data_IF_106486728631
#
_entry.id   IF_106486728631
#
_cell.length_a   1.000
_cell.length_b   1.000
_cell.length_c   1.000
_cell.angle_alpha   90.00
_cell.angle_beta   90.00
_cell.angle_gamma   90.00
#
_symmetry.space_group_name_H-M   'P 1'
#
loop_
_entity.id
_entity.type
_entity.pdbx_description
1 polymer ?
#
# COMPACT_ATOMS: atom_id res chain seq x y z
N UNK A 1 -41.17 65.84 -22.20
CA UNK A 1 -40.86 65.37 -23.58
C UNK A 1 -40.54 63.96 -23.74
N UNK A 2 -41.10 62.77 -24.53
CA UNK A 2 -40.80 61.24 -24.33
C UNK A 2 -39.55 60.94 -24.27
N UNK A 3 -39.41 59.92 -23.59
CA UNK A 3 -38.26 58.96 -23.77
C UNK A 3 -37.75 58.18 -22.37
N UNK A 4 -38.55 57.03 -22.50
CA UNK A 4 -38.06 56.01 -21.62
C UNK A 4 -37.39 54.50 -22.99
N UNK A 5 -36.53 53.46 -22.35
CA UNK A 5 -35.70 53.49 -21.39
C UNK A 5 -34.37 52.34 -22.07
N UNK A 6 -33.43 52.15 -20.91
CA UNK A 6 -33.02 50.95 -21.02
C UNK A 6 -31.88 50.60 -19.60
N UNK A 7 -31.88 49.11 -19.60
CA UNK A 7 -31.50 48.21 -18.36
C UNK A 7 -30.42 48.51 -17.82
N UNK A 8 -29.98 48.16 -16.36
CA UNK A 8 -28.71 47.85 -16.10
C UNK A 8 -29.23 47.16 -14.34
N UNK A 9 -28.94 45.61 -14.77
CA UNK A 9 -27.90 45.29 -14.36
C UNK A 9 -27.62 44.56 -12.94
N UNK A 10 -28.75 43.76 -12.06
CA UNK A 10 -28.23 43.85 -10.86
C UNK A 10 -27.11 43.22 -10.58
N UNK A 11 -26.02 43.32 -9.72
CA UNK A 11 -24.75 42.89 -9.62
C UNK A 11 -25.03 42.23 -8.06
N UNK A 12 -24.97 41.10 -7.99
CA UNK A 12 -25.01 40.54 -6.15
C UNK A 12 -23.44 40.32 -5.89
N UNK A 13 -23.47 40.64 -4.27
CA UNK A 13 -22.32 40.99 -3.72
C UNK A 13 -21.85 38.96 -3.50
N UNK A 14 -20.97 38.72 -3.68
CA UNK A 14 -20.12 37.71 -3.43
C UNK A 14 -18.67 37.93 -2.54
N UNK A 15 -18.69 37.51 -1.62
CA UNK A 15 -17.66 38.08 -0.30
C UNK A 15 -16.61 36.66 -0.45
N UNK A 16 -15.66 36.67 -1.18
CA UNK A 16 -14.60 36.34 -1.66
C UNK A 16 -13.08 36.71 -0.73
N UNK A 17 -12.96 35.67 0.66
CA UNK A 17 -12.21 36.13 2.04
C UNK A 17 -10.88 35.48 1.60
N UNK A 18 -10.11 36.44 1.39
CA UNK A 18 -8.66 36.21 1.10
C UNK A 18 -8.08 36.95 2.38
N UNK A 19 -6.91 35.69 2.65
CA UNK A 19 -6.38 36.29 4.18
C UNK A 19 -5.03 36.60 3.72
N UNK A 20 -4.38 37.65 3.49
CA UNK A 20 -3.49 38.06 3.72
C UNK A 20 -2.84 37.98 5.00
N UNK A 21 -1.53 37.69 4.97
CA UNK A 21 -0.55 37.50 6.09
C UNK A 21 0.58 38.17 5.83
N UNK A 22 0.93 39.74 6.75
CA UNK A 22 2.47 40.34 6.18
C UNK A 22 3.11 39.58 7.33
N UNK A 23 4.52 39.77 7.13
CA UNK A 23 5.51 39.46 7.52
C UNK A 23 6.35 40.73 7.20
N UNK A 24 6.83 41.53 7.98
CA UNK A 24 7.76 42.93 7.75
C UNK A 24 9.10 42.19 8.43
N UNK A 25 10.50 41.83 7.98
CA UNK A 25 11.69 41.82 7.94
C UNK A 25 12.25 42.55 6.60
N UNK A 26 13.12 43.71 7.02
CA UNK A 26 13.67 44.70 5.85
C UNK A 26 13.50 44.88 4.78
N UNK A 27 11.96 45.91 5.04
CA UNK A 27 11.65 46.56 3.98
C UNK A 27 11.48 46.35 2.53
N UNK A 28 11.17 45.31 1.97
CA UNK A 28 10.89 44.04 0.75
C UNK A 28 9.26 43.85 1.11
N UNK A 29 8.56 44.41 0.45
CA UNK A 29 7.21 43.71 0.70
C UNK A 29 6.63 42.34 -0.16
N UNK A 30 7.42 40.66 -0.11
CA UNK A 30 7.07 39.82 -0.83
C UNK A 30 5.63 39.47 -0.54
N UNK A 31 4.63 39.50 -1.87
CA UNK A 31 3.65 39.50 -1.79
C UNK A 31 3.46 37.43 -2.36
N UNK A 32 3.92 36.89 -1.14
CA UNK A 32 3.39 35.43 -1.33
C UNK A 32 1.63 35.35 -1.37
N UNK A 33 1.17 35.06 -2.60
CA UNK A 33 0.35 34.24 -2.39
C UNK A 33 0.20 33.10 -1.68
N UNK A 34 -0.47 32.73 -0.73
CA UNK A 34 -0.40 31.62 -0.31
C UNK A 34 -1.76 31.02 -0.73
N UNK A 35 -1.28 30.07 -1.93
CA UNK A 35 -1.95 29.54 -2.27
C UNK A 35 -3.47 28.18 -1.24
N UNK A 36 -4.00 28.44 -0.69
CA UNK A 36 -4.56 27.92 0.06
C UNK A 36 -5.68 26.91 -0.40
N UNK A 37 -5.74 26.65 -1.68
CA UNK A 37 -7.02 26.24 -2.32
C UNK A 37 -6.34 25.00 -2.85
N UNK A 38 -6.52 23.77 -2.19
CA UNK A 38 -6.36 22.44 -2.35
C UNK A 38 -6.66 22.63 -3.77
N UNK A 39 -5.79 22.11 -5.02
CA UNK A 39 -7.24 21.91 -6.20
C UNK A 39 -8.14 21.10 -6.04
N UNK A 40 -9.86 21.90 -6.44
CA UNK A 40 -11.05 21.25 -5.90
C UNK A 40 -11.30 19.96 -6.06
N UNK A 41 -10.62 19.13 -6.57
CA UNK A 41 -10.70 17.82 -7.50
C UNK A 41 -9.97 16.84 -6.78
N UNK A 42 -8.69 17.44 -6.08
CA UNK A 42 -7.89 16.35 -5.46
C UNK A 42 -8.48 15.11 -4.39
N UNK A 43 -8.43 13.64 -4.95
CA UNK A 43 -8.64 12.88 -4.33
C UNK A 43 -8.09 12.90 -3.07
N UNK A 44 -8.82 12.42 -1.81
CA UNK A 44 -8.55 12.51 -0.05
C UNK A 44 -8.28 11.00 0.19
N UNK A 45 -7.54 10.67 0.69
CA UNK A 45 -7.80 9.73 1.43
C UNK A 45 -8.29 9.20 2.90
N UNK A 46 -9.20 8.18 3.04
CA UNK A 46 -10.48 7.82 3.82
C UNK A 46 -9.78 7.99 5.27
N UNK A 47 -9.81 9.08 5.87
CA UNK A 47 -9.43 9.07 7.59
C UNK A 47 -9.98 8.00 8.60
N UNK A 48 -11.26 7.25 8.01
CA UNK A 48 -12.16 6.06 8.98
C UNK A 48 -11.08 4.84 8.73
N UNK A 49 -10.03 5.06 7.68
CA UNK A 49 -9.26 3.92 6.99
C UNK A 49 -9.02 2.87 8.42
N UNK A 50 -8.45 1.76 8.51
CA UNK A 50 -7.89 0.72 10.16
C UNK A 50 -6.70 1.28 10.40
N UNK A 51 -5.98 1.78 9.68
CA UNK A 51 -4.37 2.96 9.51
C UNK A 51 -4.71 3.46 8.97
N UNK A 52 -3.71 4.56 9.57
CA UNK A 52 -3.76 6.23 9.16
C UNK A 52 -2.19 6.36 9.22
N UNK A 53 -1.56 6.67 8.36
CA UNK A 53 -0.26 7.49 8.56
C UNK A 53 -0.42 8.72 7.97
N UNK A 54 0.10 10.05 8.92
CA UNK A 54 0.09 11.23 8.24
C UNK A 54 1.81 12.16 8.92
N UNK A 55 2.21 12.88 7.93
CA UNK A 55 2.79 13.90 8.10
C UNK A 55 2.54 15.25 8.15
N UNK A 56 2.22 15.62 9.16
CA UNK A 56 1.95 17.34 9.51
C UNK A 56 2.37 18.22 9.66
N UNK A 57 3.16 19.61 9.30
CA UNK A 57 4.25 20.27 10.06
C UNK A 57 3.06 20.93 11.57
N UNK A 58 1.72 20.86 11.47
CA UNK A 58 0.85 21.24 12.61
C UNK A 58 0.53 20.24 13.68
N UNK A 59 0.53 20.49 14.94
CA UNK A 59 -0.01 19.49 15.87
C UNK A 59 -1.44 19.36 15.30
N UNK A 60 -1.77 18.01 15.80
CA UNK A 60 -3.35 17.64 15.60
C UNK A 60 -3.46 16.24 17.00
N UNK A 61 -4.78 16.38 17.22
CA UNK A 61 -5.34 15.38 17.86
C UNK A 61 -5.36 14.15 17.13
N UNK A 62 -4.55 13.08 17.30
CA UNK A 62 -4.44 11.96 16.79
C UNK A 62 -5.93 10.99 17.12
N UNK A 63 -6.51 10.61 16.13
CA UNK A 63 -7.60 9.57 16.45
C UNK A 63 -6.69 7.95 16.79
N UNK A 64 -7.79 7.18 17.20
CA UNK A 64 -7.43 5.97 17.47
C UNK A 64 -6.42 5.62 16.50
N UNK A 65 -6.53 5.28 15.17
CA UNK A 65 -5.68 4.50 14.07
C UNK A 65 -5.13 5.20 13.02
N UNK A 66 -4.59 6.66 13.71
CA UNK A 66 -3.61 7.30 12.80
C UNK A 66 -1.88 7.46 13.86
N UNK A 67 -1.01 7.22 13.28
CA UNK A 67 0.28 7.36 13.51
C UNK A 67 0.74 8.45 12.56
N UNK A 68 1.23 9.39 14.01
CA UNK A 68 1.27 10.97 13.28
C UNK A 68 2.69 11.46 13.48
N UNK A 69 3.35 12.08 12.90
CA UNK A 69 4.72 12.62 12.60
C UNK A 69 4.74 13.83 12.51
N UNK A 70 5.86 15.04 13.20
CA UNK A 70 5.57 16.05 12.73
C UNK A 70 6.79 16.65 12.05
N UNK A 71 6.77 16.56 11.01
CA UNK A 71 7.53 16.41 9.70
C UNK A 71 8.40 15.31 9.49
N UNK A 72 9.27 15.19 8.24
CA UNK A 72 10.07 14.76 7.62
C UNK A 72 10.42 13.29 8.02
N UNK A 73 10.93 12.02 7.69
CA UNK A 73 10.22 11.39 6.75
C UNK A 73 9.11 11.07 6.62
N UNK A 74 8.04 11.34 7.86
CA UNK A 74 7.42 10.75 8.20
C UNK A 74 7.07 9.10 8.64
N UNK A 75 5.82 8.63 8.93
CA UNK A 75 5.73 7.61 9.53
C UNK A 75 5.81 6.10 8.71
N UNK A 76 5.83 5.09 9.56
CA UNK A 76 5.65 3.90 9.05
C UNK A 76 5.30 2.46 9.68
N UNK A 77 4.81 1.91 9.32
CA UNK A 77 4.26 0.61 10.02
C UNK A 77 3.99 -0.47 9.12
N UNK A 78 3.44 -1.86 9.81
CA UNK A 78 3.97 -3.20 9.00
C UNK A 78 2.65 -3.63 9.50
N UNK A 79 1.94 -3.61 7.98
CA UNK A 79 0.15 -4.26 8.13
C UNK A 79 0.48 -5.93 7.56
N UNK A 80 -0.62 -6.60 7.50
CA UNK A 80 -0.91 -8.05 7.32
C UNK A 80 -2.15 -8.01 6.37
N UNK A 81 -1.53 -8.55 4.95
CA UNK A 81 -3.28 -8.78 4.09
C UNK A 81 -3.46 -9.90 3.88
N UNK A 82 -4.20 -10.93 3.77
CA UNK A 82 -4.17 -12.04 2.97
C UNK A 82 -3.17 -13.09 3.17
N UNK A 83 -2.72 -13.48 3.85
CA UNK A 83 -1.44 -13.88 4.47
C UNK A 83 0.12 -13.25 3.69
N UNK A 84 0.11 -11.87 3.47
CA UNK A 84 1.63 -10.85 3.28
C UNK A 84 1.54 -10.11 4.11
N UNK A 85 2.91 -10.03 4.64
CA UNK A 85 3.08 -8.57 5.36
C UNK A 85 3.43 -7.64 4.35
N UNK A 86 3.35 -6.11 4.60
CA UNK A 86 3.73 -4.86 4.14
C UNK A 86 3.91 -4.08 4.69
N UNK A 87 5.54 -3.41 4.42
CA UNK A 87 5.73 -2.09 5.19
C UNK A 87 5.25 -1.20 4.80
N UNK A 88 4.45 0.03 4.97
CA UNK A 88 3.35 1.03 4.84
C UNK A 88 4.76 2.45 4.96
N UNK A 89 4.81 3.23 4.02
CA UNK A 89 5.56 4.55 4.51
C UNK A 89 5.52 5.56 3.65
N UNK A 90 5.81 6.80 4.25
CA UNK A 90 5.01 8.20 3.71
C UNK A 90 6.89 8.26 3.36
N UNK A 91 7.66 7.71 3.73
CA UNK A 91 9.25 8.24 2.99
C UNK A 91 9.90 9.39 2.05
N UNK A 92 8.91 10.40 3.25
CA UNK A 92 9.65 11.95 2.73
C UNK A 92 11.44 12.04 2.66
N UNK A 93 12.41 11.50 2.22
CA UNK A 93 13.33 11.46 2.64
C UNK A 93 14.45 12.36 2.27
N UNK A 94 13.93 12.96 1.27
CA UNK A 94 14.78 14.33 0.76
C UNK A 94 14.05 15.14 1.40
N UNK A 95 13.09 15.63 2.03
CA UNK A 95 12.37 16.76 2.99
C UNK A 95 13.32 17.06 4.35
N UNK A 96 13.85 18.31 4.57
CA UNK A 96 13.95 18.63 5.74
C UNK A 96 12.85 19.65 6.73
N UNK A 97 12.06 19.72 6.16
CA UNK A 97 10.63 20.59 6.24
C UNK A 97 9.85 21.01 5.63
N UNK A 98 8.42 20.82 5.72
CA UNK A 98 7.13 20.97 5.37
C UNK A 98 6.90 22.34 5.93
N UNK A 99 6.38 23.24 5.44
CA UNK A 99 5.58 24.52 5.75
C UNK A 99 4.24 24.79 6.08
N UNK A 100 3.78 23.99 5.19
CA UNK A 100 1.99 23.91 5.43
C UNK A 100 1.61 22.45 4.71
N UNK A 101 0.33 22.15 4.51
CA UNK A 101 -0.32 21.29 4.08
C UNK A 101 -0.21 19.66 4.95
N UNK A 102 -0.75 18.21 4.29
CA UNK A 102 -0.20 17.17 4.99
C UNK A 102 -0.13 15.95 4.01
N UNK A 103 0.14 15.08 4.63
CA UNK A 103 0.71 13.96 3.43
C UNK A 103 -0.12 13.01 4.42
N UNK A 104 -1.06 12.04 3.56
CA UNK A 104 -1.72 10.91 4.38
C UNK A 104 -1.15 9.00 3.60
N UNK A 105 -1.20 8.50 4.21
CA UNK A 105 -1.09 6.99 3.74
C UNK A 105 -2.06 6.36 4.79
N UNK A 106 -3.56 5.97 3.68
CA UNK A 106 -4.17 4.92 4.44
C UNK A 106 -4.37 3.56 4.06
N UNK A 107 -4.64 3.07 5.50
CA UNK A 107 -4.28 1.27 4.88
C UNK A 107 -6.23 0.71 5.67
N UNK A 108 -6.92 0.10 4.61
CA UNK A 108 -8.20 -0.53 4.71
C UNK A 108 -8.25 -1.85 5.08
N UNK A 109 -8.48 -2.55 6.04
CA UNK A 109 -7.60 -3.64 6.51
C UNK A 109 -8.97 -5.25 5.60
N UNK A 110 -10.20 -4.34 5.71
CA UNK A 110 -11.29 -4.94 5.24
C UNK A 110 -11.31 -5.60 3.79
N UNK A 111 -10.74 -4.01 2.34
CA UNK A 111 -10.26 -4.32 1.61
C UNK A 111 -8.89 -4.86 0.72
N UNK A 112 -8.00 -4.71 1.85
CA UNK A 112 -6.35 -4.37 1.67
C UNK A 112 -5.89 -3.50 0.77
N UNK A 113 -7.28 -2.27 0.46
CA UNK A 113 -6.71 -0.92 0.15
C UNK A 113 -5.98 -0.31 0.39
N UNK A 114 -4.64 0.69 -0.32
CA UNK A 114 -3.96 1.84 0.29
C UNK A 114 -4.42 2.54 -0.25
N UNK A 115 -4.10 3.73 -0.15
CA UNK A 115 -4.61 5.10 -0.76
C UNK A 115 -3.65 6.41 0.01
N UNK A 116 -2.73 6.92 -0.95
CA UNK A 116 -2.10 8.13 -0.55
C UNK A 116 -2.76 9.50 -1.59
N UNK A 117 -2.18 10.55 -0.59
CA UNK A 117 -2.41 12.07 -0.81
C UNK A 117 -1.99 12.99 -0.07
N UNK A 118 -0.68 13.55 -1.30
CA UNK A 118 -0.46 14.81 -0.71
C UNK A 118 -0.44 15.89 -0.78
N UNK A 119 -0.83 17.23 -0.24
CA UNK A 119 -0.86 18.62 -0.32
C UNK A 119 0.38 19.06 -0.10
N UNK A 120 1.28 19.32 -0.02
CA UNK A 120 2.46 19.76 0.88
C UNK A 120 2.80 21.44 0.28
N UNK A 121 3.42 22.34 0.77
CA UNK A 121 4.00 23.32 0.53
C UNK A 121 5.02 24.01 1.42
N UNK A 122 6.18 25.08 1.11
CA UNK A 122 7.13 25.77 1.62
C UNK A 122 7.97 24.45 2.00
N UNK A 123 8.02 23.62 1.17
CA UNK A 123 9.23 22.72 1.00
C UNK A 123 10.80 22.94 1.43
N UNK A 124 11.75 22.48 2.55
CA UNK A 124 12.66 22.79 2.33
C UNK A 124 12.95 20.79 2.09
N UNK A 125 14.47 21.26 0.97
CA UNK A 125 15.43 19.58 0.95
C UNK A 125 16.63 19.96 1.53
N UNK A 126 16.97 18.84 2.33
CA UNK A 126 18.07 18.26 2.38
C UNK A 126 19.03 18.28 1.48
N UNK A 127 18.92 17.75 0.42
CA UNK A 127 19.76 17.65 -0.83
C UNK A 127 19.28 17.97 -1.97
N UNK A 128 19.04 19.55 -2.24
CA UNK A 128 18.42 19.77 -3.76
C UNK A 128 19.57 19.19 -5.41
N UNK A 129 20.41 18.30 -4.65
CA UNK A 129 20.83 17.85 -5.98
C UNK A 129 20.10 15.90 -5.78
N UNK A 130 19.28 15.32 -5.29
CA UNK A 130 18.67 14.49 -4.93
C UNK A 130 17.21 14.07 -5.83
N UNK A 131 17.33 15.35 -6.61
CA UNK A 131 16.51 15.60 -7.86
C UNK A 131 14.50 15.28 -7.20
N UNK A 132 14.21 14.37 -6.05
CA UNK A 132 12.87 14.49 -5.82
C UNK A 132 12.84 14.77 -4.49
N UNK A 133 11.36 14.68 -3.80
CA UNK A 133 11.03 14.56 -2.17
C UNK A 133 10.96 13.57 -1.46
N UNK A 134 10.91 12.69 -2.19
CA UNK A 134 10.52 11.13 -1.59
C UNK A 134 10.04 10.21 -2.29
N UNK A 135 9.67 8.80 -1.89
CA UNK A 135 8.69 8.11 -2.34
C UNK A 135 8.06 7.07 -1.16
N UNK A 136 7.25 8.18 -1.20
CA UNK A 136 5.58 7.01 -0.44
C UNK A 136 5.38 6.07 -1.22
N UNK A 137 4.65 5.29 -0.32
CA UNK A 137 4.61 3.52 -1.12
C UNK A 137 4.81 2.59 0.30
N UNK A 138 4.77 1.55 -0.51
CA UNK A 138 5.22 0.34 0.28
C UNK A 138 6.28 -0.94 0.24
N UNK A 139 6.67 -1.74 0.93
CA UNK A 139 7.64 -2.41 0.80
C UNK A 139 6.67 -3.70 0.28
N UNK A 140 7.25 -4.26 -0.80
CA UNK A 140 6.10 -5.71 -1.42
C UNK A 140 6.74 -6.54 -0.81
N UNK A 141 7.99 -6.97 -0.67
CA UNK A 141 8.64 -8.46 -0.11
C UNK A 141 10.51 -7.65 0.13
N UNK A 142 10.65 -8.60 0.95
CA UNK A 142 12.48 -7.92 1.28
C UNK A 142 13.15 -7.27 2.63
N UNK A 143 13.98 -7.06 1.92
CA UNK A 143 15.04 -6.26 3.39
C UNK A 143 15.38 -4.95 2.85
N UNK A 144 15.21 -3.85 3.00
CA UNK A 144 16.14 -2.69 2.51
C UNK A 144 17.69 -3.35 2.97
N UNK A 145 18.87 -2.92 1.93
CA UNK A 145 20.23 -3.15 2.57
C UNK A 145 20.95 -2.51 3.74
N UNK A 146 21.08 -2.92 4.85
CA UNK A 146 21.20 -2.18 6.26
C UNK A 146 20.06 -1.67 6.76
N UNK A 147 18.83 -2.48 6.59
CA UNK A 147 17.54 -2.27 6.87
C UNK A 147 17.15 -3.51 8.33
N UNK A 148 16.51 -2.83 9.06
CA UNK A 148 15.83 -4.12 10.23
C UNK A 148 14.52 -4.82 10.28
N UNK A 149 13.85 -4.54 9.23
CA UNK A 149 12.46 -5.09 9.17
C UNK A 149 12.62 -5.88 7.22
N UNK A 150 12.06 -7.14 8.03
CA UNK A 150 11.97 -7.98 6.98
C UNK A 150 10.39 -7.98 6.05
N UNK A 151 10.12 -7.69 5.40
CA UNK A 151 8.99 -8.06 4.47
C UNK A 151 8.66 -9.43 4.19
N UNK A 152 7.68 -9.99 4.70
CA UNK A 152 8.08 -11.66 3.89
C UNK A 152 6.54 -11.30 2.78
N UNK A 153 7.43 -12.34 2.47
CA UNK A 153 6.55 -12.53 1.08
C UNK A 153 6.70 -14.46 0.90
N UNK A 154 6.21 -15.57 1.08
CA UNK A 154 6.46 -16.52 0.56
C UNK A 154 6.57 -17.34 -0.47
N UNK A 155 5.75 -16.00 -1.62
CA UNK A 155 6.12 -16.56 -3.71
C UNK A 155 7.06 -15.99 -3.93
N UNK A 156 8.00 -15.11 -3.31
CA UNK A 156 8.94 -14.53 -3.45
C UNK A 156 9.94 -14.72 -2.65
N UNK A 157 10.60 -15.48 -1.90
CA UNK A 157 11.89 -15.04 -0.77
C UNK A 157 12.57 -14.46 -0.77
N UNK A 158 13.14 -13.35 -1.31
CA UNK A 158 14.30 -12.25 -0.75
C UNK A 158 14.73 -12.58 0.13
N UNK A 159 16.86 -12.44 0.20
CA UNK A 159 17.18 -12.13 -0.86
C UNK A 159 17.38 -13.22 -1.95
N UNK A 160 17.14 -13.51 -3.38
CA UNK A 160 17.88 -13.86 -4.87
C UNK A 160 18.33 -13.43 -5.22
N UNK A 161 19.49 -14.23 -6.05
CA UNK A 161 20.02 -13.90 -6.87
C UNK A 161 19.39 -13.28 -8.41
N UNK A 162 20.25 -12.55 -9.43
CA UNK A 162 19.63 -12.39 -10.47
C UNK A 162 19.51 -13.51 -11.28
N UNK A 163 20.14 -14.38 -10.93
CA UNK A 163 20.46 -15.64 -11.68
C UNK A 163 19.00 -16.40 -11.68
N UNK A 164 18.74 -16.56 -10.55
CA UNK A 164 17.62 -17.45 -10.10
C UNK A 164 16.36 -16.98 -10.31
N UNK A 165 16.24 -15.58 -10.32
CA UNK A 165 15.36 -14.79 -11.23
C UNK A 165 14.80 -14.88 -12.45
N UNK A 166 15.99 -15.29 -13.23
CA UNK A 166 16.12 -15.30 -15.03
C UNK A 166 15.85 -16.38 -14.67
N UNK A 167 16.82 -17.43 -14.48
CA UNK A 167 17.26 -18.67 -15.03
C UNK A 167 16.34 -19.98 -13.71
N UNK A 168 15.90 -19.61 -12.91
CA UNK A 168 16.08 -20.16 -11.69
C UNK A 168 14.41 -20.25 -11.62
N UNK A 169 13.92 -21.31 -10.32
CA UNK A 169 12.77 -21.44 -10.35
C UNK A 169 11.70 -20.41 -9.89
N UNK A 170 12.48 -19.14 -9.44
CA UNK A 170 11.33 -17.71 -9.60
C UNK A 170 11.59 -17.42 -10.62
N UNK A 171 11.83 -17.93 -11.49
CA UNK A 171 11.50 -16.63 -12.83
C UNK A 171 10.23 -16.50 -13.77
N UNK A 172 9.34 -17.43 -13.67
CA UNK A 172 8.19 -17.20 -13.32
C UNK A 172 7.46 -16.81 -13.06
N UNK A 173 7.83 -16.06 -11.81
CA UNK A 173 6.96 -14.76 -10.73
C UNK A 173 6.50 -13.90 -11.65
N UNK A 174 5.36 -13.13 -11.17
CA UNK A 174 4.82 -11.98 -11.82
C UNK A 174 4.89 -11.20 -10.57
N UNK A 175 4.82 -9.93 -10.84
CA UNK A 175 4.36 -8.80 -9.97
C UNK A 175 2.89 -8.04 -10.75
N UNK A 176 1.98 -8.17 -9.52
CA UNK A 176 0.65 -7.86 -10.17
C UNK A 176 -0.12 -6.41 -9.26
N UNK A 177 -0.28 -5.29 -9.78
CA UNK A 177 -0.93 -4.50 -9.40
C UNK A 177 -2.38 -3.60 -9.84
N UNK A 178 -3.28 -3.42 -9.23
CA UNK A 178 -4.38 -2.45 -9.92
C UNK A 178 -4.25 -1.20 -8.64
N UNK A 179 -4.21 -0.13 -9.80
CA UNK A 179 -3.85 1.41 -9.05
C UNK A 179 -4.74 2.41 -10.24
N UNK A 180 -4.84 3.56 -9.45
CA UNK A 180 -5.38 4.54 -10.06
C UNK A 180 -4.49 5.92 -9.74
N UNK A 181 -4.62 6.19 -10.51
CA UNK A 181 -3.85 8.03 -9.74
C UNK A 181 -4.20 9.46 -10.36
N UNK A 182 -4.15 10.31 -9.67
CA UNK A 182 -4.17 11.90 -9.86
C UNK A 182 -3.02 12.06 -9.47
N UNK A 183 -2.60 13.51 -10.66
CA UNK A 183 -1.56 13.83 -10.78
C UNK A 183 -1.77 15.30 -11.39
N UNK A 184 -1.45 16.52 -11.28
CA UNK A 184 -1.39 17.44 -12.02
C UNK A 184 -0.67 17.58 -13.28
N UNK A 185 -0.69 17.90 -14.61
CA UNK A 185 -0.11 17.76 -15.76
C UNK A 185 1.47 18.31 -15.10
N UNK A 186 1.55 19.41 -14.50
CA UNK A 186 2.80 19.63 -14.41
C UNK A 186 3.52 19.60 -12.93
N UNK A 187 3.05 18.16 -12.49
CA UNK A 187 3.46 17.88 -10.89
C UNK A 187 4.72 16.79 -11.85
N UNK A 188 5.59 16.64 -11.09
CA UNK A 188 6.90 16.08 -11.80
C UNK A 188 6.64 14.60 -10.84
N UNK A 189 6.08 13.36 -10.95
CA UNK A 189 5.94 11.66 -10.72
C UNK A 189 6.69 11.07 -11.47
N UNK A 190 6.54 9.74 -10.96
CA UNK A 190 6.17 8.50 -11.17
C UNK A 190 5.72 7.51 -10.35
N UNK A 191 5.11 6.71 -11.19
CA UNK A 191 4.80 5.43 -10.10
C UNK A 191 5.32 3.90 -10.19
N UNK A 192 6.38 3.45 -9.49
CA UNK A 192 7.33 2.68 -9.86
C UNK A 192 7.66 1.66 -9.04
N UNK A 193 8.27 0.48 -9.41
CA UNK A 193 9.43 -0.39 -8.54
C UNK A 193 10.63 0.65 -8.31
N UNK A 194 10.80 0.44 -6.82
CA UNK A 194 12.38 0.80 -6.85
C UNK A 194 12.61 -1.08 -6.25
N UNK A 195 14.15 -1.62 -7.22
CA UNK A 195 14.43 -3.15 -6.49
C UNK A 195 16.38 -2.46 -6.12
N UNK A 196 16.32 -3.11 -4.72
CA UNK A 196 17.70 -2.75 -4.10
C UNK A 196 18.49 -4.32 -5.24
N UNK A 197 19.38 -4.47 -5.58
CA UNK A 197 20.60 -5.41 -5.48
C UNK A 197 21.84 -4.83 -5.31
N UNK A 198 22.45 -5.98 -4.41
CA UNK A 198 23.64 -6.01 -3.89
C UNK A 198 24.79 -6.96 -3.78
N UNK A 199 25.75 -6.69 -3.77
CA UNK A 199 27.01 -7.97 -3.73
C UNK A 199 26.71 -8.92 -2.91
N UNK A 200 26.55 -8.30 -1.75
CA UNK A 200 26.06 -9.70 -0.29
C UNK A 200 24.83 -9.71 0.03
N UNK A 201 23.67 -10.45 -0.19
CA UNK A 201 22.57 -10.47 1.02
C UNK A 201 22.57 -9.50 1.82
N UNK A 202 21.05 -8.77 2.15
CA UNK A 202 20.92 -8.28 2.84
C UNK A 202 20.39 -8.94 4.31
N UNK A 203 20.79 -8.64 5.56
CA UNK A 203 20.70 -7.21 5.94
C UNK A 203 22.10 -6.62 5.91
N UNK A 204 23.10 -7.26 5.61
CA UNK A 204 24.74 -6.92 5.98
C UNK A 204 24.73 -6.07 4.82
N UNK A 205 24.02 -6.15 3.94
CA UNK A 205 24.68 -5.59 2.48
C UNK A 205 24.59 -4.19 3.05
N UNK A 206 25.83 -3.74 1.60
CA UNK A 206 26.25 -2.33 1.45
C UNK A 206 25.55 -2.14 -0.01
N UNK A 207 25.38 -0.98 0.04
CA UNK A 207 24.73 -0.56 -1.19
C UNK A 207 26.02 0.13 -1.89
N UNK A 208 26.91 0.39 -1.81
CA UNK A 208 28.61 0.53 -2.95
C UNK A 208 28.84 -1.18 -3.78
N UNK A 209 28.69 -0.59 -4.72
CA UNK A 209 28.61 -1.71 -5.71
C UNK A 209 27.52 -2.00 -6.11
N UNK A 210 26.77 -1.92 -5.69
CA UNK A 210 25.19 -2.31 -5.79
C UNK A 210 24.34 -1.82 -6.83
N UNK A 211 23.25 -2.19 -7.42
CA UNK A 211 22.16 -1.37 -8.20
C UNK A 211 21.25 -0.89 -8.05
N UNK A 212 21.00 -0.14 -8.54
CA UNK A 212 19.08 0.45 -8.45
C UNK A 212 18.74 0.18 -9.67
N UNK A 213 17.64 -0.59 -9.29
CA UNK A 213 16.46 -1.12 -10.18
C UNK A 213 15.17 -0.29 -10.15
N UNK A 214 14.61 0.63 -11.37
CA UNK A 214 13.66 1.40 -11.14
C UNK A 214 12.53 0.62 -12.43
N UNK A 215 11.44 0.16 -11.91
CA UNK A 215 10.66 0.18 -12.94
C UNK A 215 9.58 0.64 -13.12
N UNK A 216 9.38 1.77 -13.96
CA UNK A 216 8.05 2.92 -14.26
C UNK A 216 7.38 2.15 -14.62
N UNK A 217 5.79 2.57 -14.42
CA UNK A 217 4.58 2.17 -14.73
C UNK A 217 3.76 3.37 -15.45
N UNK A 218 4.32 4.78 -14.62
CA UNK A 218 3.61 6.00 -15.18
C UNK A 218 4.65 7.06 -14.56
N UNK A 219 4.99 8.07 -15.66
CA UNK A 219 5.45 9.22 -15.12
C UNK A 219 4.46 10.52 -15.95
N UNK A 220 4.77 11.23 -15.66
CA UNK A 220 4.80 12.63 -16.19
C UNK A 220 5.56 13.85 -16.29
N UNK A 221 6.79 12.99 -15.66
CA UNK A 221 7.85 13.76 -16.20
C UNK A 221 8.70 13.39 -16.85
N UNK A 222 9.01 14.26 -18.44
CA UNK A 222 10.10 14.30 -19.25
C UNK A 222 11.17 13.29 -18.62
N UNK A 223 11.98 12.53 -18.77
CA UNK A 223 13.55 11.63 -19.34
C UNK A 223 14.23 12.44 -18.73
N UNK A 224 14.91 12.23 -17.87
CA UNK A 224 16.27 12.99 -17.23
C UNK A 224 17.36 12.52 -18.34
N UNK A 225 18.32 13.81 -19.22
CA UNK A 225 19.28 13.87 -20.61
C UNK A 225 20.57 13.13 -19.46
N UNK A 226 20.75 13.57 -17.62
CA UNK A 226 21.68 13.02 -17.33
C UNK A 226 22.06 11.18 -17.77
N UNK A 227 21.36 10.84 -17.35
CA UNK A 227 21.30 8.53 -17.38
C UNK A 227 20.53 8.39 -18.88
N UNK A 228 20.36 9.20 -20.12
CA UNK A 228 19.88 8.79 -20.79
C UNK A 228 20.97 8.17 -22.14
N UNK A 229 20.76 6.87 -22.44
CA UNK A 229 21.27 5.64 -23.16
C UNK A 229 20.75 6.01 -24.21
N UNK A 230 19.87 6.52 -24.77
CA UNK A 230 19.31 5.97 -25.97
C UNK A 230 19.18 4.66 -26.56
N UNK A 231 19.25 3.62 -25.82
CA UNK A 231 18.90 2.37 -25.83
C UNK A 231 16.64 2.01 -25.59
N UNK A 232 16.62 1.97 -26.08
CA UNK A 232 14.97 1.27 -26.26
C UNK A 232 14.58 -0.68 -26.42
N UNK A 233 13.85 -1.00 -25.24
CA UNK A 233 13.71 -2.05 -25.59
C UNK A 233 11.82 -2.27 -25.45
N UNK A 234 11.26 -3.60 -26.14
CA UNK A 234 10.27 -3.94 -25.83
C UNK A 234 10.01 -5.27 -24.86
N UNK A 235 9.02 -4.61 -23.75
CA UNK A 235 9.19 -5.95 -22.77
C UNK A 235 7.42 -5.82 -22.84
N UNK A 236 6.95 -7.22 -22.86
CA UNK A 236 5.61 -7.68 -23.19
C UNK A 236 4.93 -7.46 -21.63
N UNK A 237 4.17 -6.54 -21.26
CA UNK A 237 3.30 -6.46 -19.66
C UNK A 237 1.94 -6.65 -20.08
N UNK A 238 1.09 -7.48 -19.13
CA UNK A 238 -0.64 -7.25 -19.40
C UNK A 238 -1.13 -6.21 -18.28
N UNK A 239 -1.96 -5.49 -19.26
CA UNK A 239 -2.37 -4.37 -18.77
C UNK A 239 -3.95 -4.61 -19.01
N UNK A 240 -4.73 -4.55 -18.24
CA UNK A 240 -6.65 -4.94 -17.98
C UNK A 240 -6.70 -6.10 -18.84
N UNK A 241 -5.65 -7.31 -18.56
CA UNK A 241 -6.17 -8.50 -19.05
C UNK A 241 -5.63 -8.47 -20.34
N UNK A 242 -5.60 -7.95 -21.63
CA UNK A 242 -4.28 -7.58 -22.27
C UNK A 242 -2.53 -7.34 -22.23
N UNK A 243 -2.20 -8.47 -23.28
CA UNK A 243 -0.50 -8.69 -23.40
C UNK A 243 -0.33 -7.51 -24.10
N UNK A 244 0.42 -6.27 -23.73
CA UNK A 244 1.01 -5.17 -24.55
C UNK A 244 2.31 -5.00 -24.64
N UNK A 245 3.25 -4.84 -25.76
CA UNK A 245 4.51 -4.59 -25.60
C UNK A 245 4.46 -2.83 -25.22
N UNK A 246 4.74 -2.69 -24.43
CA UNK A 246 5.39 -1.60 -23.93
C UNK A 246 6.79 -0.86 -24.47
N UNK A 247 7.18 0.09 -24.92
CA UNK A 247 8.40 -0.04 -25.40
C UNK A 247 8.94 1.13 -23.79
N UNK A 248 10.07 0.72 -23.28
CA UNK A 248 10.82 1.33 -22.22
C UNK A 248 12.41 1.60 -22.83
N UNK A 249 12.50 3.43 -22.73
CA UNK A 249 13.61 3.87 -22.47
C UNK A 249 14.30 3.56 -21.34
N UNK A 250 15.99 3.11 -21.52
CA UNK A 250 16.69 2.66 -20.37
C UNK A 250 17.56 3.88 -20.15
N UNK A 251 17.50 4.31 -18.93
CA UNK A 251 18.25 4.98 -18.00
C UNK A 251 19.53 4.58 -17.22
N UNK A 252 20.53 4.74 -17.36
CA UNK A 252 21.78 4.42 -16.65
C UNK A 252 22.26 5.44 -16.10
N UNK A 253 22.62 5.19 -14.80
CA UNK A 253 23.94 6.33 -14.33
C UNK A 253 24.90 5.18 -13.60
N UNK A 254 26.03 5.32 -13.80
CA UNK A 254 27.13 4.10 -13.50
C UNK A 254 27.28 4.39 -11.86
N UNK A 255 27.80 6.00 -11.40
CA UNK A 255 27.92 6.42 -9.94
C UNK A 255 27.18 6.87 -9.44
N UNK A 256 25.64 6.62 -9.42
CA UNK A 256 24.56 7.25 -8.54
C UNK A 256 25.05 7.24 -6.90
N UNK A 257 24.47 8.42 -6.72
CA UNK A 257 24.52 8.53 -5.10
C UNK A 257 25.24 9.30 -4.80
N UNK A 258 25.92 9.36 -3.06
CA UNK A 258 26.41 10.74 -2.72
C UNK A 258 27.65 10.45 -2.08
N UNK A 259 28.65 11.14 -1.67
CA UNK A 259 29.82 11.04 -1.36
C UNK A 259 30.84 10.04 -1.64
N UNK A 260 31.08 9.27 -0.67
CA UNK A 260 32.12 8.31 -1.20
C UNK A 260 31.09 6.35 -1.28
N UNK A 261 29.80 6.49 -1.74
CA UNK A 261 28.52 5.38 -1.46
C UNK A 261 28.47 5.61 -3.10
N UNK A 262 28.16 5.29 -3.60
CA UNK A 262 27.73 4.82 -5.21
C UNK A 262 27.22 3.07 -5.39
N UNK A 263 26.27 3.49 -6.28
CA UNK A 263 25.36 2.30 -6.82
C UNK A 263 25.63 2.50 -8.61
N UNK A 264 24.89 1.33 -9.13
CA UNK A 264 24.60 1.53 -10.64
C UNK A 264 23.47 1.33 -10.54
N UNK A 265 22.37 2.86 -10.93
CA UNK A 265 21.45 3.32 -11.25
C UNK A 265 20.40 2.74 -12.96
N UNK A 266 19.95 2.23 -12.14
CA UNK A 266 19.08 1.83 -13.74
C UNK A 266 17.08 2.31 -13.65
N UNK A 267 17.03 2.96 -14.74
CA UNK A 267 15.41 3.27 -14.50
C UNK A 267 14.55 2.91 -16.04
N UNK A 268 14.10 1.83 -16.06
CA UNK A 268 12.90 1.54 -17.54
C UNK A 268 11.93 2.52 -17.34
N UNK A 269 12.03 3.66 -18.43
CA UNK A 269 10.88 4.39 -18.24
C UNK A 269 10.25 4.06 -19.48
N UNK A 270 8.85 4.23 -19.34
CA UNK A 270 7.61 4.00 -20.33
C UNK A 270 7.46 5.55 -21.39
N UNK A 271 7.71 4.39 -22.31
CA UNK A 271 7.80 6.24 -23.74
C UNK A 271 6.89 6.79 -23.75
N UNK A 272 5.49 6.31 -23.59
CA UNK A 272 4.27 6.71 -23.72
C UNK A 272 3.71 7.34 -22.44
N UNK A 273 4.39 7.19 -21.18
CA UNK A 273 4.19 8.02 -20.02
C UNK A 273 3.39 6.78 -18.97
N UNK A 274 3.38 5.53 -19.92
CA UNK A 274 2.68 4.61 -18.70
C UNK A 274 1.23 4.46 -18.77
N UNK A 275 0.68 3.98 -17.91
CA UNK A 275 -0.98 3.77 -16.80
C UNK A 275 -1.30 4.61 -15.78
N UNK A 276 -2.19 5.55 -15.83
CA UNK A 276 -2.32 6.03 -14.37
C UNK A 276 -3.55 5.12 -14.11
N UNK A 277 -4.08 4.69 -14.38
CA UNK A 277 -5.09 3.70 -13.82
C UNK A 277 -5.23 2.51 -14.42
N UNK A 278 -4.76 1.32 -14.16
CA UNK A 278 -4.35 0.37 -14.73
C UNK A 278 -4.42 -1.08 -13.80
N UNK A 279 -4.56 -2.14 -14.04
CA UNK A 279 -4.56 -3.54 -13.57
C UNK A 279 -3.19 -3.98 -14.38
N UNK A 280 -1.91 -3.84 -13.73
CA UNK A 280 -0.75 -3.91 -14.34
C UNK A 280 -0.18 -5.42 -13.92
N UNK A 281 0.43 -6.21 -14.98
CA UNK A 281 1.29 -6.97 -14.07
C UNK A 281 2.68 -7.53 -15.11
N UNK A 282 3.53 -7.62 -14.49
CA UNK A 282 5.13 -7.92 -15.19
C UNK A 282 5.71 -8.77 -14.69
N UNK A 283 6.14 -9.33 -15.57
CA UNK A 283 7.59 -10.49 -14.96
C UNK A 283 8.90 -9.52 -14.94
N UNK A 284 9.55 -9.83 -13.92
CA UNK A 284 10.94 -9.23 -13.52
C UNK A 284 12.18 -9.72 -14.56
N UNK A 285 11.74 -11.21 -14.99
CA UNK A 285 12.91 -11.40 -16.32
C UNK A 285 13.46 -10.73 -17.28
N UNK A 286 12.51 -10.28 -18.26
CA UNK A 286 13.03 -9.52 -18.93
C UNK A 286 14.19 -8.03 -18.50
N UNK A 287 13.22 -7.20 -17.50
CA UNK A 287 14.01 -6.47 -17.17
C UNK A 287 15.39 -6.49 -16.49
N UNK A 288 15.32 -7.68 -15.73
CA UNK A 288 17.00 -8.17 -15.57
C UNK A 288 17.98 -8.71 -16.07
N UNK A 289 17.25 -9.65 -17.58
CA UNK A 289 18.05 -9.77 -18.95
C UNK A 289 18.56 -8.45 -19.51
N UNK A 290 17.61 -7.22 -19.46
CA UNK A 290 18.20 -6.32 -19.78
C UNK A 290 19.55 -5.75 -19.02
N UNK A 291 18.97 -5.51 -17.95
CA UNK A 291 20.31 -5.23 -17.17
C UNK A 291 21.51 -5.69 -16.94
N UNK A 292 21.22 -7.27 -16.92
CA UNK A 292 22.79 -8.19 -17.29
C UNK A 292 23.32 -7.33 -18.42
N UNK A 293 22.70 -6.98 -19.83
CA UNK A 293 23.29 -7.16 -20.60
C UNK A 293 24.18 -5.65 -20.76
N UNK A 294 23.20 -4.84 -20.05
CA UNK A 294 22.78 -3.02 -20.29
C UNK A 294 24.07 -2.92 -19.56
N UNK A 295 24.57 -3.39 -18.70
CA UNK A 295 25.66 -2.71 -17.35
C UNK A 295 26.99 -2.98 -17.88
N UNK A 296 27.12 -4.20 -18.86
CA UNK A 296 28.62 -4.14 -19.35
C UNK A 296 29.22 -3.25 -20.72
N UNK A 297 27.88 -3.47 -21.34
CA UNK A 297 28.00 -2.04 -21.92
C UNK A 297 28.19 -0.31 -21.70
N UNK A 298 27.34 0.20 -20.73
CA UNK A 298 27.67 1.50 -20.50
C UNK A 298 28.00 1.71 -19.47
N UNK A 299 28.48 0.62 -18.63
CA UNK A 299 29.41 1.14 -17.19
C UNK A 299 30.57 -0.16 -17.06
N UNK A 300 31.34 -0.10 -18.37
CA UNK A 300 32.28 -1.68 -18.08
C UNK A 300 33.23 -1.36 -17.12
N UNK A 301 33.16 -0.16 -16.72
CA UNK A 301 34.69 0.04 -15.18
C UNK A 301 34.06 -0.34 -14.05
N UNK A 302 32.49 -0.88 -14.08
CA UNK A 302 32.37 -1.09 -12.46
C UNK A 302 31.72 -2.98 -13.13
N UNK A 303 31.21 -2.79 -13.83
CA UNK A 303 30.82 -4.20 -14.76
C UNK A 303 31.77 -4.63 -15.97
N UNK A 304 32.60 -5.29 -15.63
CA UNK A 304 32.89 -6.10 -16.67
C UNK A 304 32.43 -7.28 -17.64
N UNK A 305 31.71 -7.97 -16.83
CA UNK A 305 30.70 -9.14 -17.74
C UNK A 305 29.57 -9.12 -16.59
N UNK A 306 28.67 -9.99 -17.71
CA UNK A 306 27.30 -10.55 -17.50
C UNK A 306 26.79 -11.46 -16.16
N UNK A 307 28.18 -11.78 -16.07
CA UNK A 307 28.10 -12.41 -14.86
C UNK A 307 28.19 -11.57 -13.74
N UNK A 308 29.34 -10.76 -13.29
CA UNK A 308 29.01 -10.13 -12.14
C UNK A 308 27.58 -9.76 -11.83
N UNK A 309 26.68 -9.11 -13.04
CA UNK A 309 25.25 -8.26 -12.96
C UNK A 309 24.52 -9.65 -12.10
N UNK A 310 24.41 -10.49 -13.63
CA UNK A 310 24.10 -12.03 -12.77
C UNK A 310 24.02 -12.88 -11.52
N UNK A 311 25.01 -12.32 -10.76
CA UNK A 311 25.73 -12.35 -9.46
C UNK A 311 24.79 -11.43 -8.66
N UNK A 312 24.49 -10.47 -8.63
CA UNK A 312 24.22 -9.26 -7.59
C UNK A 312 22.81 -9.88 -6.92
N UNK A 313 22.60 -10.00 -4.87
CA UNK A 313 21.21 -10.35 -4.45
C UNK A 313 20.07 -9.18 -4.63
N UNK A 314 18.83 -9.74 -5.02
CA UNK A 314 17.82 -8.90 -5.52
C UNK A 314 17.46 -8.75 -3.97
N UNK A 315 16.88 -7.66 -2.82
CA UNK A 315 17.15 -7.58 -1.30
C UNK A 315 15.72 -7.02 -1.29
N UNK A 316 15.34 -6.41 -2.09
CA UNK A 316 13.90 -6.08 -1.31
C UNK A 316 13.38 -5.19 -2.99
N UNK A 317 11.96 -5.54 -3.03
CA UNK A 317 11.28 -4.41 -3.56
C UNK A 317 9.95 -3.65 -3.09
N UNK A 318 10.49 -2.38 -3.47
CA UNK A 318 9.13 -1.22 -2.87
C UNK A 318 8.48 -0.96 -4.20
N UNK A 319 7.59 -0.53 -4.05
CA UNK A 319 6.32 0.28 -4.50
C UNK A 319 6.05 1.75 -3.91
N UNK A 320 6.15 2.70 -5.00
CA UNK A 320 5.80 4.19 -4.54
C UNK A 320 5.60 4.66 -5.88
N UNK A 321 5.75 6.15 -5.43
CA UNK A 321 5.56 7.34 -6.40
C UNK A 321 6.73 7.95 -5.43
N UNK A 322 7.78 8.16 -6.86
CA UNK A 322 9.02 9.84 -6.53
C UNK A 322 8.17 11.07 -6.66
N UNK A 323 8.17 11.95 -6.64
CA UNK A 323 7.44 13.52 -6.94
C UNK A 323 7.93 14.89 -6.08
N UNK A 324 7.66 15.42 -6.91
CA UNK A 324 8.29 16.83 -6.98
C UNK A 324 9.38 16.93 -7.78
N UNK A 325 9.90 18.30 -7.43
CA UNK A 325 11.64 18.51 -7.94
C UNK A 325 12.53 19.53 -7.68
N UNK A 326 13.27 19.88 -8.02
CA UNK A 326 14.30 20.85 -7.67
C UNK A 326 14.22 22.09 -8.26
N UNK A 327 13.50 22.20 -9.02
CA UNK A 327 12.74 23.83 -9.69
C UNK A 327 12.26 24.47 -8.34
N UNK A 328 11.48 23.66 -7.90
CA UNK A 328 11.43 24.78 -6.44
C UNK A 328 12.05 25.11 -5.30
N UNK A 329 13.70 24.90 -5.55
CA UNK A 329 14.40 25.34 -4.45
C UNK A 329 14.85 26.79 -4.41
N UNK A 330 14.38 27.77 -5.44
CA UNK A 330 14.03 29.16 -5.23
C UNK A 330 12.89 29.76 -4.60
N UNK A 331 11.84 29.13 -5.00
CA UNK A 331 10.46 29.58 -4.94
C UNK A 331 10.02 28.76 -3.31
N UNK A 332 8.92 29.35 -2.76
CA UNK A 332 7.99 28.47 -2.18
C UNK A 332 7.85 27.16 -2.91
N UNK A 333 8.26 25.53 -3.06
CA UNK A 333 7.78 24.54 -3.83
C UNK A 333 6.90 24.23 -2.85
N UNK A 334 5.73 24.09 -3.77
CA UNK A 334 4.67 22.80 -3.73
C UNK A 334 4.15 21.55 -4.45
N UNK A 335 3.98 20.78 -3.48
CA UNK A 335 3.05 19.82 -4.54
C UNK A 335 1.89 18.85 -4.28
N UNK A 336 0.82 18.37 -5.30
CA UNK A 336 0.04 17.76 -4.92
C UNK A 336 -0.32 16.43 -5.82
N UNK A 337 -0.23 15.08 -4.99
CA UNK A 337 -0.17 14.01 -5.56
C UNK A 337 -1.38 13.23 -4.67
N UNK A 338 -2.27 12.11 -5.92
CA UNK A 338 -2.98 10.97 -4.93
C UNK A 338 -2.72 9.56 -5.61
N UNK A 339 -2.86 8.71 -5.39
CA UNK A 339 -3.29 7.42 -5.97
C UNK A 339 -3.65 6.46 -4.65
N UNK A 340 -4.66 5.35 -5.56
CA UNK A 340 -5.53 4.04 -4.64
C UNK A 340 -4.88 3.20 -5.15
N UNK A 341 -4.25 2.04 -4.25
CA UNK A 341 -3.61 0.82 -4.90
C UNK A 341 -4.42 0.07 -4.54
N UNK A 342 -5.09 -1.09 -5.17
CA UNK A 342 -6.37 -1.66 -4.91
C UNK A 342 -5.97 -2.88 -4.65
N UNK A 343 -4.64 -3.51 -5.20
CA UNK A 343 -3.88 -5.08 -5.19
C UNK A 343 -2.49 -4.10 -5.10
N UNK A 344 -1.77 -5.35 -4.24
CA UNK A 344 0.23 -5.38 -4.62
C UNK A 344 -0.01 -6.83 -4.46
N UNK A 345 0.70 -7.80 -5.02
CA UNK A 345 1.08 -8.89 -4.81
C UNK A 345 1.81 -9.41 -5.91
N UNK A 346 2.34 -10.64 -5.54
CA UNK A 346 3.88 -11.58 -6.44
C UNK A 346 2.41 -12.79 -6.91
N UNK A 347 2.58 -13.24 -7.73
CA UNK A 347 1.65 -14.42 -8.22
C UNK A 347 2.33 -15.69 -8.94
N UNK A 348 1.94 -16.50 -9.25
CA UNK A 348 2.78 -17.66 -9.78
C UNK A 348 1.89 -18.00 -10.91
N UNK A 349 2.48 -17.94 -12.26
CA UNK A 349 1.02 -18.50 -13.58
C UNK A 349 0.93 -19.99 -13.32
N UNK A 350 -0.06 -20.30 -13.13
CA UNK A 350 -0.92 -21.81 -12.96
C UNK A 350 -0.73 -22.23 -11.92
N UNK A 351 -0.62 -21.42 -10.39
CA UNK A 351 -1.13 -22.23 -9.01
C UNK A 351 -2.60 -21.46 -9.06
N UNK A 352 -3.48 -22.44 -9.53
CA UNK A 352 -4.65 -21.86 -8.78
C UNK A 352 -4.49 -21.39 -7.20
N UNK A 353 -5.50 -20.34 -6.87
CA UNK A 353 -5.49 -19.72 -5.78
C UNK A 353 -6.51 -19.69 -5.02
N UNK A 354 -6.65 -21.03 -4.16
CA UNK A 354 -7.85 -20.96 -3.57
C UNK A 354 -8.47 -19.80 -2.51
N UNK A 355 -9.34 -18.70 -3.51
CA UNK A 355 -9.70 -17.86 -2.05
C UNK A 355 -11.09 -18.64 -1.15
N UNK A 356 -10.91 -18.91 0.05
CA UNK A 356 -11.63 -19.52 0.94
C UNK A 356 -12.33 -18.53 1.67
N UNK A 357 -13.71 -18.12 1.21
CA UNK A 357 -14.26 -17.02 1.99
C UNK A 357 -15.21 -17.79 3.18
N UNK A 358 -14.40 -17.25 4.33
CA UNK A 358 -14.90 -17.34 5.51
C UNK A 358 -16.32 -17.05 5.87
N UNK A 359 -17.15 -16.95 5.67
CA UNK A 359 -18.21 -16.13 6.32
C UNK A 359 -18.69 -16.12 7.70
N UNK A 360 -17.94 -15.22 8.81
CA UNK A 360 -18.02 -15.42 10.15
C UNK A 360 -19.37 -14.37 10.19
N UNK A 361 -20.08 -15.41 11.02
CA UNK A 361 -21.55 -14.82 11.68
C UNK A 361 -21.40 -14.04 12.84
N UNK A 362 -21.41 -12.80 13.00
CA UNK A 362 -20.72 -12.55 14.33
C UNK A 362 -22.45 -11.91 14.80
N UNK A 363 -22.67 -12.50 16.22
CA UNK A 363 -24.32 -11.79 16.65
C UNK A 363 -23.85 -10.46 17.60
N UNK A 364 -24.05 -9.19 16.92
CA UNK A 364 -24.39 -8.71 18.08
C UNK A 364 -25.29 -8.31 19.23
N UNK A 365 -25.32 -7.89 19.96
CA UNK A 365 -26.17 -8.11 20.94
C UNK A 365 -26.04 -6.69 21.29
N UNK A 366 -27.37 -5.72 21.30
CA UNK A 366 -27.38 -4.35 21.11
C UNK A 366 -28.64 -4.09 22.80
N UNK A 367 -28.10 -3.96 23.34
CA UNK A 367 -28.65 -3.05 24.64
C UNK A 367 -29.42 -1.85 24.67
N UNK A 368 -30.53 -1.75 24.25
CA UNK A 368 -31.46 -0.42 24.19
C UNK A 368 -31.59 0.48 25.25
N UNK A 369 -31.15 1.41 25.65
CA UNK A 369 -31.50 1.95 27.67
C UNK A 369 -33.17 2.80 27.08
N UNK A 370 -33.85 2.28 26.89
CA UNK A 370 -35.26 3.38 26.40
C UNK A 370 -35.85 3.90 28.28
N UNK A 371 -36.27 5.18 28.63
CA UNK A 371 -35.96 5.83 29.64
C UNK A 371 -37.42 5.11 30.07
N UNK A 372 -37.33 5.16 31.59
CA UNK A 372 -38.28 4.29 32.69
C UNK A 372 -38.92 3.84 31.92
N UNK A 373 -38.22 2.64 33.59
CA UNK A 373 -38.84 1.31 33.82
C UNK A 373 -39.53 0.10 33.35
N UNK A 374 -38.76 -0.50 32.12
CA UNK A 374 -38.77 -1.88 32.60
C UNK A 374 -37.74 -2.67 31.35
N UNK A 375 -37.08 -3.47 31.62
CA UNK A 375 -36.01 -4.16 31.37
C UNK A 375 -36.43 -5.11 30.36
N UNK A 376 -36.20 -4.89 28.79
CA UNK A 376 -36.81 -5.42 27.68
C UNK A 376 -35.67 -5.86 26.88
N UNK A 377 -34.66 -6.86 26.93
CA UNK A 377 -33.87 -7.61 26.25
C UNK A 377 -34.08 -7.91 24.74
N UNK A 378 -33.74 -7.03 23.65
CA UNK A 378 -33.85 -7.57 22.37
C UNK A 378 -32.95 -7.95 21.56
N UNK A 379 -32.79 -9.25 21.09
CA UNK A 379 -32.13 -9.93 20.29
C UNK A 379 -31.95 -9.54 19.03
N UNK A 380 -31.18 -8.20 18.14
CA UNK A 380 -31.25 -8.57 17.00
C UNK A 380 -30.13 -8.94 16.37
N UNK A 381 -30.69 -9.70 15.17
CA UNK A 381 -29.64 -11.24 14.72
C UNK A 381 -29.25 -10.13 13.22
N UNK A 382 -27.97 -9.31 13.21
CA UNK A 382 -28.05 -9.10 11.89
C UNK A 382 -26.84 -9.91 11.35
N UNK A 383 -26.46 -10.03 10.37
CA UNK A 383 -25.53 -10.81 9.65
C UNK A 383 -24.67 -9.69 9.10
N UNK A 384 -23.82 -10.03 10.00
CA UNK A 384 -22.30 -8.84 9.07
C UNK A 384 -21.51 -9.78 7.86
N UNK A 385 -21.20 -9.67 6.79
CA UNK A 385 -20.71 -10.59 6.09
C UNK A 385 -18.94 -9.77 6.09
N UNK A 386 -18.23 -10.83 6.68
CA UNK A 386 -16.51 -10.38 7.10
C UNK A 386 -16.27 -11.28 6.05
N UNK A 387 -15.35 -10.56 4.99
CA UNK A 387 -14.82 -11.17 4.23
C UNK A 387 -13.17 -11.36 4.56
N UNK A 388 -12.88 -12.79 5.23
CA UNK A 388 -11.58 -12.76 5.51
C UNK A 388 -10.88 -13.82 4.49
N UNK A 389 -10.16 -13.20 4.07
CA UNK A 389 -9.09 -14.14 2.49
C UNK A 389 -7.67 -14.86 3.23
N UNK A 390 -8.13 -16.20 3.37
CA UNK A 390 -7.01 -16.81 3.30
C UNK A 390 -6.11 -17.47 2.11
N UNK A 391 -4.94 -17.50 1.87
CA UNK A 391 -4.01 -17.50 0.70
C UNK A 391 -3.78 -18.98 1.09
N UNK A 392 -3.95 -20.41 0.93
CA UNK A 392 -3.73 -21.78 1.35
C UNK A 392 -2.92 -22.04 0.02
N UNK A 393 -1.52 -22.67 -0.77
CA UNK A 393 -1.20 -23.24 -1.73
C UNK A 393 -1.29 -24.24 -1.82
N UNK A 394 -2.43 -25.05 -2.34
CA UNK A 394 -2.37 -26.25 -3.25
C UNK A 394 -2.07 -26.60 -4.26
N UNK A 395 -1.37 -27.82 -4.63
CA UNK A 395 -0.93 -28.38 -6.00
C UNK A 395 -2.68 -28.81 -6.26
N UNK A 396 -3.07 -28.64 -7.53
CA UNK A 396 -4.07 -29.30 -8.31
C UNK A 396 -3.49 -30.60 -8.74
N UNK A 397 -3.72 -31.46 -8.13
CA UNK A 397 -3.90 -32.98 -9.02
C UNK A 397 -5.31 -33.57 -9.10
N UNK A 398 -5.43 -33.45 -11.12
CA UNK A 398 -6.87 -33.49 -11.26
C UNK A 398 -6.92 -35.35 -10.36
N UNK A 399 -7.47 -35.42 -9.79
CA UNK A 399 -8.62 -36.69 -9.54
C UNK A 399 -9.96 -36.23 -9.40
N UNK A 400 -10.81 -37.27 -9.74
CA UNK A 400 -12.11 -37.26 -10.26
C UNK A 400 -12.58 -38.48 -9.43
N UNK A 401 -13.00 -37.75 -8.15
CA UNK A 401 -13.94 -38.75 -7.13
C UNK A 401 -15.38 -38.25 -7.18
N UNK A 402 -16.28 -39.13 -7.88
CA UNK A 402 -17.74 -39.07 -7.85
C UNK A 402 -18.15 -39.43 -6.60
N UNK A 403 -18.65 -38.08 -5.91
CA UNK A 403 -18.93 -38.61 -4.46
C UNK A 403 -20.57 -38.75 -4.65
N UNK A 404 -21.62 -39.72 -4.24
CA UNK A 404 -23.07 -39.76 -4.04
C UNK A 404 -23.30 -39.10 -2.82
N UNK A 405 -24.62 -38.13 -2.41
CA UNK A 405 -24.32 -37.54 -1.56
C UNK A 405 -25.71 -38.93 -1.20
N UNK A 406 -25.57 -39.03 0.19
CA UNK A 406 -26.57 -39.64 0.97
C UNK A 406 -27.43 -39.02 2.13
N UNK A 407 -28.51 -38.49 1.78
CA UNK A 407 -29.32 -37.87 2.73
C UNK A 407 -30.09 -38.46 3.80
N UNK A 408 -29.21 -37.97 5.11
CA UNK A 408 -29.74 -39.14 6.43
C UNK A 408 -30.36 -37.88 7.18
N UNK A 409 -32.05 -37.68 7.45
CA UNK A 409 -32.42 -36.79 7.99
C UNK A 409 -32.90 -37.09 9.44
N UNK A 410 -32.31 -36.56 10.77
CA UNK A 410 -31.79 -36.65 11.61
C UNK A 410 -33.54 -35.69 12.55
N UNK A 411 -34.08 -36.65 13.36
CA UNK A 411 -35.36 -36.12 13.81
C UNK A 411 -35.18 -35.79 15.48
N UNK A 412 -35.15 -34.61 15.65
CA UNK A 412 -34.70 -34.71 17.42
C UNK A 412 -36.24 -34.89 17.79
N UNK A 413 -37.12 -35.59 18.59
CA UNK A 413 -37.99 -35.72 19.91
C UNK A 413 -37.19 -35.07 20.75
N UNK A 414 -37.76 -33.96 21.11
CA UNK A 414 -37.76 -33.58 22.91
C UNK A 414 -38.62 -34.31 23.48
N UNK A 415 -38.41 -35.02 24.37
CA UNK A 415 -38.70 -35.62 25.41
C UNK A 415 -39.20 -34.92 26.66
N UNK A 416 -40.66 -34.22 26.61
CA UNK A 416 -41.07 -33.37 28.01
C UNK A 416 -41.05 -34.48 29.12
N UNK A 417 -40.10 -34.63 30.35
CA UNK A 417 -40.46 -35.53 31.37
C UNK A 417 -41.12 -34.33 32.02
N UNK A 418 -42.10 -35.10 32.12
CA UNK A 418 -42.97 -34.59 33.59
C UNK A 418 -42.47 -34.41 34.66
N UNK A 419 -42.96 -33.30 35.14
CA UNK A 419 -42.95 -32.70 36.71
C UNK A 419 -43.32 -33.74 37.49
N UNK A 420 -44.11 -34.74 37.20
CA UNK A 420 -44.56 -35.73 38.46
C UNK A 420 -43.50 -37.05 38.49
N UNK A 421 -43.18 -37.14 36.99
CA UNK A 421 -41.68 -37.78 37.17
C UNK A 421 -40.67 -38.15 38.44
N UNK A 422 -40.54 -36.53 38.41
CA UNK A 422 -39.26 -36.35 38.87
C UNK A 422 -39.81 -35.92 40.69
N UNK A 423 -40.96 -35.53 40.98
CA UNK A 423 -42.07 -35.92 42.09
C UNK A 423 -41.52 -37.21 42.92
N UNK A 424 -41.73 -38.14 42.01
CA UNK A 424 -42.57 -39.99 42.28
C UNK A 424 -40.59 -40.05 42.94
N UNK A 425 -39.79 -39.89 42.12
CA UNK A 425 -38.04 -40.24 42.05
C UNK A 425 -37.59 -39.19 43.87
N UNK A 426 -37.94 -38.44 44.03
CA UNK A 426 -38.11 -37.50 45.15
C UNK A 426 -38.24 -38.44 46.52
N UNK A 427 -39.26 -38.62 46.31
CA UNK A 427 -39.93 -39.76 47.47
C UNK A 427 -39.25 -40.53 47.68
N UNK A 428 -39.55 -41.78 46.64
CA UNK A 428 -38.39 -42.81 46.27
C UNK A 428 -37.21 -42.82 47.28
N UNK A 429 -36.60 -41.61 46.98
CA UNK A 429 -34.80 -41.12 47.43
C UNK A 429 -35.18 -41.02 49.16
N UNK A 430 -36.55 -39.62 49.42
CA UNK A 430 -36.70 -39.65 50.94
C UNK A 430 -36.87 -41.26 51.75
N UNK A 431 -37.78 -42.35 51.23
CA UNK A 431 -38.44 -43.05 51.53
C UNK A 431 -37.06 -44.25 51.85
N UNK A 432 -36.28 -44.32 50.87
CA UNK A 432 -35.14 -44.61 51.22
C UNK A 432 -34.18 -44.64 52.55
N UNK A 433 -33.90 -43.03 52.47
CA UNK A 433 -33.29 -42.61 53.42
C UNK A 433 -34.01 -42.55 54.93
N UNK A 434 -34.87 -42.55 54.72
CA UNK A 434 -35.80 -42.63 56.30
C UNK A 434 -35.39 -44.23 56.64
N UNK A 435 -35.75 -44.80 55.66
CA UNK A 435 -35.84 -46.64 56.03
C UNK A 435 -34.10 -46.96 56.41
N UNK A 436 -33.14 -46.39 55.94
CA UNK A 436 -31.32 -46.64 56.41
C UNK A 436 -31.32 -45.84 57.65
N UNK A 437 -31.76 -44.67 57.81
CA UNK A 437 -32.06 -44.09 58.79
C UNK A 437 -32.94 -44.57 60.30
N UNK A 438 -33.68 -45.01 59.94
CA UNK A 438 -34.64 -46.50 61.04
C UNK A 438 -33.64 -47.52 61.06
N UNK A 439 -33.00 -48.24 60.39
CA UNK A 439 -32.26 -49.32 60.41
C UNK A 439 -30.68 -48.91 61.28
N UNK A 440 -30.20 -47.83 60.63
CA UNK A 440 -29.03 -47.48 61.97
C UNK A 440 -29.67 -47.17 62.89
N UNK A 441 -30.41 -46.98 63.53
CA UNK A 441 -31.05 -46.67 64.89
C UNK A 441 -31.25 -47.51 66.19
N UNK A 442 -31.55 -48.73 65.19
CA UNK A 442 -31.96 -50.00 65.81
C UNK A 442 -30.67 -50.94 65.88
N UNK A 443 -29.59 -50.72 65.71
CA UNK A 443 -28.75 -51.07 66.05
C UNK A 443 -27.70 -50.12 67.48
#
# INVERSE_FOLDING_TARGET
MKGMPNQGLTIGLYLLLTTLLFLSVNGHVVLGEINTNMPLNMPTCPLNSSIVLMLTPEPILPSKNMIVTYGPPGPWTIVEYNGAEYLLQINMWNLASVGYGNETLTFNNATGEVCFSAYISNVTLISPSGGVWGYPGLYLVGIFPGGQVNVRNPMLPLPLTVSDLVNGTYSNRLLVLNYTMWVPDDEPMDWSYDIWLTTTPAPSASLNHGAELMIWLYTTTPVFSWADTGIKVNVPIMVNGTVVNETFDIHVDCYHGYDNTYWTYIAFVPLNGGFSNALVSISLKPFLQYMVNVFPRVCPSLWNSPNQVAGLYMDTITLGSEFGSTQWATEPGWGAIAWKLYKASVVVPGVAYTTSTVTVNATATMVKYTTITELTTVTETSSVTVTTTTSLVRYVTSTSTVTTTVLSTVTLTKSVVSTTVMAIIAVIVIVIVVTVLVALRRR
#
